data_IF_927898909816
#
_entry.id   IF_927898909816
#
_cell.length_a   1.000
_cell.length_b   1.000
_cell.length_c   1.000
_cell.angle_alpha   90.00
_cell.angle_beta   90.00
_cell.angle_gamma   90.00
#
_symmetry.space_group_name_H-M   'P 1'
#
loop_
_entity.id
_entity.type
_entity.pdbx_description
1 polymer ?
#
# COMPACT_ATOMS: atom_id res chain seq x y z
N UNK A 1 -12.10 -25.08 21.65
CA UNK A 1 -13.13 -25.42 21.42
C UNK A 1 -13.48 -24.85 19.58
N UNK A 2 -13.79 -25.22 18.66
CA UNK A 2 -13.85 -24.39 17.86
C UNK A 2 -15.29 -24.31 16.94
N UNK A 3 -16.12 -23.53 16.42
CA UNK A 3 -17.08 -23.52 16.13
C UNK A 3 -17.31 -22.89 15.04
N UNK A 4 -17.90 -23.82 14.31
CA UNK A 4 -17.91 -23.51 12.55
C UNK A 4 -19.19 -23.70 12.05
N UNK A 5 -19.84 -22.90 10.60
CA UNK A 5 -20.80 -23.07 9.97
C UNK A 5 -20.03 -23.97 8.77
N UNK A 6 -19.02 -24.69 8.76
CA UNK A 6 -18.23 -25.40 7.53
C UNK A 6 -19.36 -26.73 7.47
N UNK A 7 -19.80 -27.08 6.29
CA UNK A 7 -20.43 -28.24 6.08
C UNK A 7 -19.16 -29.13 6.08
N UNK A 8 -19.06 -30.68 6.65
CA UNK A 8 -18.59 -31.74 7.33
C UNK A 8 -18.28 -31.85 5.45
N UNK A 9 -19.06 -32.08 4.99
CA UNK A 9 -18.94 -33.17 3.22
C UNK A 9 -18.02 -31.78 2.24
N UNK A 10 -17.79 -30.34 2.14
CA UNK A 10 -16.92 -29.55 1.71
C UNK A 10 -15.82 -29.60 2.24
N UNK A 11 -15.28 -29.93 3.27
CA UNK A 11 -13.80 -29.79 3.83
C UNK A 11 -13.86 -29.35 5.45
N UNK A 12 -15.44 -29.46 5.53
CA UNK A 12 -15.29 -29.54 7.42
C UNK A 12 -14.52 -30.83 8.05
N UNK A 13 -13.42 -31.45 7.93
CA UNK A 13 -12.34 -32.37 8.15
C UNK A 13 -11.81 -31.22 9.32
N UNK A 14 -11.80 -32.31 10.57
CA UNK A 14 -11.37 -31.79 12.00
C UNK A 14 -9.87 -31.04 11.80
N UNK A 15 -8.98 -31.67 11.18
CA UNK A 15 -7.68 -31.10 10.42
C UNK A 15 -7.56 -30.11 9.38
N UNK A 16 -8.53 -30.22 9.00
CA UNK A 16 -8.77 -28.66 7.78
C UNK A 16 -9.17 -27.84 8.76
N UNK A 17 -10.02 -27.79 10.24
CA UNK A 17 -10.66 -26.51 10.48
C UNK A 17 -9.62 -26.34 11.36
N UNK A 18 -8.35 -27.13 12.18
CA UNK A 18 -7.27 -27.00 12.76
C UNK A 18 -6.45 -25.97 12.19
N UNK A 19 -5.97 -26.23 10.99
CA UNK A 19 -5.09 -25.83 10.00
C UNK A 19 -5.28 -24.40 9.81
N UNK A 20 -7.02 -24.00 9.75
CA UNK A 20 -7.51 -22.62 9.44
C UNK A 20 -7.48 -21.79 10.86
N UNK A 21 -7.62 -22.82 11.64
CA UNK A 21 -7.56 -21.79 13.14
C UNK A 21 -5.95 -21.52 13.71
N UNK A 22 -5.00 -22.51 13.63
CA UNK A 22 -3.67 -22.01 13.27
C UNK A 22 -2.61 -20.82 12.50
N UNK A 23 -4.14 -20.88 11.14
CA UNK A 23 -3.64 -19.79 10.03
C UNK A 23 -3.92 -18.28 10.80
N UNK A 24 -4.61 -18.09 12.22
CA UNK A 24 -5.24 -16.97 13.22
C UNK A 24 -3.89 -16.13 13.40
N UNK A 25 -2.73 -16.73 13.61
CA UNK A 25 -1.69 -16.30 13.66
C UNK A 25 -0.68 -15.07 13.27
N UNK A 26 -1.52 -15.32 11.52
CA UNK A 26 -1.12 -14.41 10.56
C UNK A 26 -1.62 -13.42 11.04
N UNK A 27 -2.89 -13.14 11.53
CA UNK A 27 -3.76 -11.95 11.65
C UNK A 27 -3.04 -11.61 13.11
N UNK A 28 -2.95 -12.07 14.22
CA UNK A 28 -2.04 -12.14 15.09
C UNK A 28 -0.25 -10.71 14.64
N UNK A 29 0.65 -11.87 13.93
CA UNK A 29 1.55 -11.29 13.56
C UNK A 29 1.37 -10.27 12.50
N UNK A 30 0.20 -9.85 11.98
CA UNK A 30 -0.23 -8.12 11.39
C UNK A 30 -0.72 -7.48 12.21
N UNK A 31 -1.31 -7.78 13.39
CA UNK A 31 -1.33 -6.75 14.39
C UNK A 31 0.11 -6.11 15.02
N UNK A 32 0.50 -7.36 15.04
CA UNK A 32 1.96 -6.70 16.13
C UNK A 32 2.71 -6.12 15.01
N UNK A 33 2.93 -6.12 14.04
CA UNK A 33 4.05 -5.17 12.75
C UNK A 33 2.81 -3.80 12.52
N UNK A 34 1.75 -4.28 12.66
CA UNK A 34 0.77 -2.81 12.71
C UNK A 34 1.41 -1.90 13.64
N UNK A 35 1.44 -2.30 15.18
CA UNK A 35 2.44 -1.65 16.29
C UNK A 35 3.45 -0.80 15.41
N UNK A 36 4.26 -1.22 14.41
CA UNK A 36 5.51 -0.51 14.38
C UNK A 36 5.15 0.78 13.16
N UNK A 37 4.04 0.25 12.44
CA UNK A 37 3.37 1.50 11.78
C UNK A 37 2.24 2.16 12.23
N UNK A 38 2.34 2.36 13.61
CA UNK A 38 1.14 3.77 14.12
C UNK A 38 0.26 3.35 14.84
N UNK A 39 -0.39 2.19 14.76
CA UNK A 39 -1.58 1.80 14.67
C UNK A 39 -1.61 1.92 16.43
N UNK A 40 -0.92 1.45 17.34
CA UNK A 40 -0.34 1.81 18.87
C UNK A 40 -0.39 3.27 19.21
N UNK A 41 0.12 4.73 18.42
CA UNK A 41 0.17 5.49 19.06
C UNK A 41 -0.20 6.56 17.97
N UNK A 42 -1.54 7.04 18.94
CA UNK A 42 -2.63 8.28 18.85
C UNK A 42 -2.08 9.53 18.83
N UNK A 43 -2.21 10.39 18.37
CA UNK A 43 -1.78 11.77 18.64
C UNK A 43 -2.91 12.67 19.14
N UNK A 44 -3.86 12.01 19.50
CA UNK A 44 -4.85 13.07 20.30
C UNK A 44 -5.15 12.10 21.50
N UNK A 45 -6.00 13.46 22.25
CA UNK A 45 -6.94 12.58 23.10
C UNK A 45 -8.30 12.99 22.47
N UNK A 46 -9.27 13.23 21.12
CA UNK A 46 -10.30 13.23 20.53
C UNK A 46 -10.46 12.39 20.01
N UNK A 47 -11.25 12.13 20.15
CA UNK A 47 -11.76 10.36 19.72
C UNK A 47 -11.67 10.41 18.00
N UNK A 48 -12.40 11.71 17.32
CA UNK A 48 -12.57 11.86 16.08
C UNK A 48 -11.21 11.82 14.97
N UNK A 49 -10.27 12.43 15.54
CA UNK A 49 -8.82 12.25 15.29
C UNK A 49 -8.36 11.01 15.53
N UNK A 50 -8.32 10.50 16.62
CA UNK A 50 -7.89 9.59 16.42
C UNK A 50 -8.84 8.07 15.47
N UNK A 51 -9.45 8.20 15.14
CA UNK A 51 -10.42 7.75 13.89
C UNK A 51 -9.34 7.95 12.52
N UNK A 52 -9.19 8.95 12.52
CA UNK A 52 -8.87 9.43 11.35
C UNK A 52 -7.37 9.14 10.94
N UNK A 53 -6.57 8.85 11.84
CA UNK A 53 -5.19 8.38 11.88
C UNK A 53 -5.50 7.06 11.96
N UNK A 54 -6.09 6.23 12.96
CA UNK A 54 -6.01 4.90 12.58
C UNK A 54 -6.57 4.43 11.55
N UNK A 55 -7.55 5.20 10.97
CA UNK A 55 -7.85 5.07 8.96
C UNK A 55 -6.59 4.69 8.50
N UNK A 56 -6.05 5.88 8.06
CA UNK A 56 -4.87 6.33 7.59
C UNK A 56 -3.51 5.14 7.81
N UNK A 57 -3.20 4.24 9.29
CA UNK A 57 -2.57 3.36 9.72
C UNK A 57 -3.12 2.11 9.19
N UNK A 58 -4.42 2.10 8.81
CA UNK A 58 -4.61 0.54 8.53
C UNK A 58 -4.42 1.20 7.02
N UNK A 59 -4.71 1.95 6.30
CA UNK A 59 -4.55 1.80 4.79
C UNK A 59 -2.74 1.69 4.33
N UNK A 60 -1.86 2.50 5.34
CA UNK A 60 -0.78 2.37 5.25
C UNK A 60 0.19 0.73 5.10
N UNK A 61 -0.90 0.20 6.03
CA UNK A 61 -0.42 -1.32 6.36
C UNK A 61 -1.01 -2.47 5.72
N UNK A 62 -2.32 -1.74 4.93
CA UNK A 62 -2.63 -2.84 3.34
C UNK A 62 -1.70 -2.45 2.45
N UNK A 63 -1.15 -1.28 1.92
CA UNK A 63 -0.03 -1.18 1.47
C UNK A 63 1.00 -1.46 1.38
N UNK A 64 1.47 -2.05 2.30
CA UNK A 64 2.95 -2.34 2.97
C UNK A 64 2.74 -3.77 2.67
N UNK A 65 1.33 -4.41 3.07
CA UNK A 65 0.85 -5.49 2.61
C UNK A 65 1.40 -6.23 1.36
N UNK A 66 0.51 -5.36 0.36
CA UNK A 66 0.35 -5.70 -0.99
C UNK A 66 1.57 -5.48 -1.57
N UNK A 67 2.78 -4.26 -1.15
CA UNK A 67 3.62 -3.51 -2.06
C UNK A 67 4.56 -4.99 -1.51
N UNK A 68 4.41 -5.75 -0.62
CA UNK A 68 5.40 -7.00 -0.13
C UNK A 68 4.98 -8.64 -1.38
N UNK A 69 3.22 -8.38 -1.18
CA UNK A 69 3.06 -9.48 -2.04
C UNK A 69 3.03 -9.22 -3.62
N UNK A 70 3.31 -7.99 -3.79
CA UNK A 70 3.35 -7.95 -5.52
C UNK A 70 4.34 -7.22 -5.84
N UNK A 71 5.47 -6.49 -5.36
CA UNK A 71 6.50 -6.18 -6.07
C UNK A 71 7.61 -6.57 -5.51
N UNK A 72 7.95 -7.57 -4.05
CA UNK A 72 9.24 -7.95 -3.03
C UNK A 72 9.15 -9.37 -3.82
N UNK A 73 10.68 -9.85 -3.56
CA UNK A 73 10.78 -11.28 -3.18
C UNK A 73 11.68 -11.41 -2.46
N UNK A 74 12.30 -13.22 -2.23
CA UNK A 74 13.13 -13.37 -1.19
C UNK A 74 13.21 -12.34 0.09
N UNK A 75 14.08 -12.55 0.90
CA UNK A 75 13.96 -11.93 2.11
C UNK A 75 13.28 -10.82 2.50
N UNK A 76 12.85 -9.53 1.14
CA UNK A 76 12.34 -8.73 1.32
C UNK A 76 11.16 -9.47 1.59
N UNK A 77 10.61 -9.79 1.11
CA UNK A 77 9.00 -10.38 0.54
C UNK A 77 8.67 -10.57 2.29
N UNK A 78 9.06 -11.32 3.13
CA UNK A 78 9.32 -11.87 4.44
C UNK A 78 9.47 -11.04 5.46
N UNK A 79 9.91 -9.76 5.25
CA UNK A 79 10.41 -8.53 6.09
C UNK A 79 9.35 -8.37 6.88
N UNK A 80 10.03 -8.17 8.26
CA UNK A 80 9.09 -7.31 8.99
C UNK A 80 8.91 -5.60 8.64
N UNK A 81 7.83 -5.14 8.76
CA UNK A 81 7.56 -3.43 8.33
C UNK A 81 9.28 -2.70 8.74
N UNK A 82 9.60 -2.60 9.76
CA UNK A 82 10.51 -2.23 10.44
C UNK A 82 11.79 -2.12 9.65
N UNK A 83 12.03 -3.71 9.09
CA UNK A 83 13.24 -3.36 8.04
C UNK A 83 13.32 -3.26 6.80
N UNK A 84 12.13 -2.98 6.36
CA UNK A 84 11.30 -2.79 5.04
C UNK A 84 11.45 -1.07 4.84
N UNK A 85 11.28 -0.60 6.23
CA UNK A 85 10.97 1.09 7.13
C UNK A 85 12.82 1.03 6.43
N UNK A 86 13.69 0.86 6.52
CA UNK A 86 15.17 1.56 6.76
C UNK A 86 15.34 0.52 5.53
N UNK A 87 15.34 -0.23 4.62
CA UNK A 87 16.14 -0.76 3.68
C UNK A 87 15.05 -0.30 2.57
N UNK A 88 14.10 -0.11 2.03
CA UNK A 88 13.34 0.66 0.95
C UNK A 88 12.51 1.89 0.95
N UNK A 89 11.86 2.11 2.40
CA UNK A 89 11.08 3.56 2.24
C UNK A 89 11.42 4.70 2.84
N UNK A 90 12.74 4.54 3.64
CA UNK A 90 13.52 5.50 4.46
C UNK A 90 14.64 5.96 3.60
N UNK A 91 14.62 5.94 2.15
CA UNK A 91 15.84 6.31 1.13
C UNK A 91 15.82 7.71 0.43
N UNK A 92 17.28 8.16 1.14
CA UNK A 92 17.64 9.36 -0.14
C UNK A 92 17.24 9.10 -1.30
N UNK A 93 16.25 9.34 -1.80
CA UNK A 93 16.18 9.68 -3.54
C UNK A 93 15.53 11.21 -3.63
N UNK A 94 15.60 11.48 -5.29
CA UNK A 94 15.44 12.41 -5.90
C UNK A 94 14.41 12.18 -6.76
N UNK A 95 12.73 12.44 -6.94
CA UNK A 95 11.75 12.68 -7.40
C UNK A 95 11.87 13.51 -8.60
N UNK A 96 12.19 13.62 -10.11
CA UNK A 96 11.66 14.70 -10.44
C UNK A 96 11.47 14.57 -11.81
N UNK A 97 10.77 15.31 -12.05
CA UNK A 97 9.32 15.26 -13.50
C UNK A 97 9.71 15.74 -14.82
N UNK A 98 9.92 14.92 -15.51
CA UNK A 98 10.39 15.65 -16.92
C UNK A 98 9.36 14.96 -18.23
N UNK A 99 9.47 15.04 -19.17
CA UNK A 99 8.85 14.83 -20.53
C UNK A 99 7.12 14.07 -20.25
N UNK A 100 6.48 14.40 -19.08
CA UNK A 100 5.25 13.48 -18.63
C UNK A 100 5.68 12.68 -17.85
N UNK A 101 6.84 12.30 -17.68
CA UNK A 101 7.50 11.08 -17.12
C UNK A 101 7.85 11.56 -15.54
N UNK A 102 7.48 11.15 -14.47
CA UNK A 102 7.87 10.68 -13.17
C UNK A 102 9.42 9.62 -13.23
N UNK A 103 10.81 9.92 -12.56
CA UNK A 103 12.01 9.75 -12.71
C UNK A 103 12.69 9.84 -10.97
N UNK A 104 12.70 8.28 -10.54
CA UNK A 104 13.10 8.04 -9.18
C UNK A 104 14.47 8.25 -9.30
N UNK A 105 15.51 8.95 -8.96
CA UNK A 105 16.80 8.99 -8.57
C UNK A 105 17.66 8.53 -7.69
N UNK A 106 18.25 7.48 -7.23
CA UNK A 106 18.75 6.48 -5.85
C UNK A 106 20.22 6.71 -6.14
N UNK A 107 21.10 6.28 -4.89
CA UNK A 107 22.47 6.08 -5.01
C UNK A 107 22.91 4.76 -5.79
N UNK A 108 23.95 4.76 -6.47
CA UNK A 108 24.33 4.10 -7.31
C UNK A 108 24.89 2.98 -6.52
N UNK A 109 25.38 3.15 -5.34
CA UNK A 109 26.23 2.16 -4.86
C UNK A 109 25.78 1.61 -3.30
N UNK A 110 24.34 1.95 -3.51
CA UNK A 110 23.14 1.36 -2.65
C UNK A 110 22.68 -0.20 -2.78
N UNK A 111 23.20 -0.67 -1.20
CA UNK A 111 23.17 -2.23 -1.43
C UNK A 111 21.74 -2.98 -1.85
N UNK A 112 20.63 -1.90 -1.40
CA UNK A 112 19.24 -2.46 -1.82
C UNK A 112 18.75 -1.85 -3.42
N UNK A 113 19.18 -1.47 -4.16
CA UNK A 113 19.33 -0.60 -5.12
C UNK A 113 18.04 -1.48 -6.61
N UNK A 114 18.96 -2.58 -6.43
CA UNK A 114 18.32 -3.47 -7.35
C UNK A 114 16.73 -4.11 -7.09
N UNK A 115 16.99 -4.00 -5.95
CA UNK A 115 15.23 -4.58 -5.37
C UNK A 115 14.20 -3.40 -5.30
N UNK A 116 14.63 -1.78 -5.26
CA UNK A 116 13.78 -1.49 -5.60
C UNK A 116 13.36 -1.02 -6.86
N UNK A 117 14.67 -0.89 -7.67
CA UNK A 117 14.11 -0.91 -9.00
C UNK A 117 13.31 -2.01 -9.69
N UNK A 118 13.45 -3.28 -9.65
CA UNK A 118 12.48 -4.45 -9.93
C UNK A 118 11.41 -4.30 -9.71
N UNK A 119 11.09 -3.58 -8.34
CA UNK A 119 9.93 -3.76 -7.37
C UNK A 119 9.36 -2.60 -8.18
N UNK A 120 9.69 -1.62 -8.72
CA UNK A 120 9.01 -0.21 -9.62
C UNK A 120 8.62 -0.82 -10.83
N UNK A 121 9.64 -1.76 -11.62
CA UNK A 121 9.50 -2.81 -12.85
C UNK A 121 8.07 -3.02 -12.74
N UNK A 122 8.02 -4.04 -11.81
CA UNK A 122 6.63 -4.66 -11.75
C UNK A 122 5.41 -4.12 -11.54
N UNK A 123 5.62 -2.86 -10.19
CA UNK A 123 4.17 -2.22 -10.51
C UNK A 123 4.35 -1.22 -12.01
N UNK A 124 5.17 -1.03 -12.20
CA UNK A 124 4.82 -0.66 -13.83
C UNK A 124 4.48 -1.47 -15.29
N UNK A 125 4.44 -3.06 -14.36
CA UNK A 125 4.13 -3.95 -15.17
C UNK A 125 2.40 -4.53 -15.12
N UNK A 126 2.39 -4.50 -14.14
CA UNK A 126 1.15 -4.88 -13.24
C UNK A 126 0.12 -3.68 -13.70
N UNK A 127 0.41 -2.03 -14.02
CA UNK A 127 -0.29 -0.99 -13.97
C UNK A 127 -0.56 -1.26 -15.73
N UNK A 128 0.17 -1.70 -16.51
CA UNK A 128 0.15 -1.68 -18.01
C UNK A 128 -1.00 -3.02 -18.09
N UNK A 129 -0.77 -4.16 -17.57
CA UNK A 129 -2.05 -5.14 -17.85
C UNK A 129 -3.36 -4.21 -17.92
N UNK A 130 -4.50 -4.25 -18.38
CA UNK A 130 -5.93 -4.46 -18.25
C UNK A 130 -6.01 -5.49 -17.00
N UNK A 131 -6.84 -4.62 -16.03
CA UNK A 131 -7.24 -5.88 -15.01
C UNK A 131 -8.99 -5.84 -16.10
N UNK A 132 -8.72 -7.04 -16.57
CA UNK A 132 -10.18 -8.02 -17.14
C UNK A 132 -10.95 -8.23 -15.90
N UNK A 133 -11.55 -7.18 -15.34
CA UNK A 133 -12.91 -7.27 -14.63
C UNK A 133 -13.71 -8.07 -15.23
N UNK A 134 -14.19 -9.30 -15.40
CA UNK A 134 -15.56 -9.68 -15.74
C UNK A 134 -16.32 -9.62 -14.82
N UNK A 135 -16.88 -8.33 -14.42
CA UNK A 135 -18.48 -7.55 -13.47
C UNK A 135 -19.23 -8.45 -14.08
N UNK A 136 -19.77 -9.66 -13.49
CA UNK A 136 -20.97 -9.95 -13.98
C UNK A 136 -22.06 -8.93 -13.91
N UNK A 137 -22.74 -8.91 -15.09
CA UNK A 137 -23.94 -7.90 -15.70
C UNK A 137 -25.06 -8.23 -13.49
N UNK A 138 -24.55 -7.46 -12.71
CA UNK A 138 -25.62 -7.35 -11.72
C UNK A 138 -26.88 -6.60 -12.20
N UNK A 139 -27.74 -7.14 -11.70
CA UNK A 139 -29.40 -7.19 -11.74
C UNK A 139 -29.05 -5.09 -11.56
N UNK A 140 -29.95 -4.45 -12.34
CA UNK A 140 -29.78 -3.11 -12.12
C UNK A 140 -31.04 -2.99 -11.26
N UNK A 141 -30.34 -2.35 -10.34
CA UNK A 141 -31.33 -1.86 -9.25
C UNK A 141 -30.99 -0.32 -9.04
N UNK A 142 -32.12 0.07 -9.43
CA UNK A 142 -32.37 1.69 -9.76
C UNK A 142 -31.48 2.33 -8.51
N UNK A 143 -30.54 2.98 -8.77
CA UNK A 143 -30.00 4.27 -7.73
C UNK A 143 -30.82 4.80 -7.08
N UNK A 144 -31.15 5.35 -5.79
CA UNK A 144 -31.68 6.41 -5.74
C UNK A 144 -31.37 7.86 -6.19
N UNK A 145 -32.69 8.68 -6.31
CA UNK A 145 -32.29 9.60 -7.20
C UNK A 145 -31.62 10.68 -6.54
N UNK A 146 -30.29 11.15 -6.73
CA UNK A 146 -29.47 12.47 -6.24
C UNK A 146 -29.62 13.75 -6.09
N UNK A 147 -30.38 13.55 -4.81
CA UNK A 147 -30.68 14.72 -4.13
C UNK A 147 -29.42 15.79 -4.50
N UNK A 148 -29.23 16.79 -5.18
CA UNK A 148 -28.50 17.57 -5.37
C UNK A 148 -27.69 18.95 -3.68
N UNK A 149 -26.56 18.04 -3.42
CA UNK A 149 -26.18 18.83 -2.21
C UNK A 149 -25.89 20.20 -3.15
N UNK A 150 -26.40 21.86 -2.14
CA UNK A 150 -25.12 22.70 -2.82
C UNK A 150 -23.76 22.54 -2.33
N UNK A 151 -23.12 23.27 -3.44
CA UNK A 151 -21.71 23.25 -4.01
C UNK A 151 -21.16 24.74 -3.18
N UNK A 152 -20.34 23.95 -2.03
CA UNK A 152 -19.64 24.76 -1.44
C UNK A 152 -17.96 24.76 -2.27
N UNK A 153 -17.88 26.72 -2.71
CA UNK A 153 -17.06 26.49 -3.18
C UNK A 153 -15.67 27.17 -2.46
N UNK A 154 -14.34 26.65 -2.55
CA UNK A 154 -13.20 26.63 -1.50
C UNK A 154 -12.23 27.27 -2.50
N UNK A 155 -12.00 29.03 -2.91
CA UNK A 155 -11.33 29.52 -3.64
C UNK A 155 -9.49 29.22 -2.60
N UNK A 156 -8.97 28.77 -4.16
CA UNK A 156 -7.43 28.35 -3.29
C UNK A 156 -6.06 29.03 -4.05
N UNK A 157 -6.02 30.15 -4.07
CA UNK A 157 -5.00 30.84 -4.67
C UNK A 157 -3.14 30.56 -4.46
N UNK A 158 -2.80 30.18 -5.58
CA UNK A 158 -1.43 29.57 -5.36
C UNK A 158 -0.64 30.32 -5.36
N UNK A 159 0.64 30.80 -4.48
CA UNK A 159 1.65 31.34 -5.76
C UNK A 159 3.01 30.24 -5.52
N UNK A 160 3.32 30.18 -6.75
CA UNK A 160 5.31 29.08 -6.84
C UNK A 160 6.37 30.09 -7.32
N UNK A 161 7.21 29.96 -7.66
CA UNK A 161 8.44 29.22 -6.57
C UNK A 161 9.98 29.71 -6.62
N UNK A 162 11.19 29.44 -5.90
CA UNK A 162 12.37 30.48 -6.57
C UNK A 162 14.12 29.23 -6.11
N UNK A 163 14.21 29.24 -7.02
CA UNK A 163 16.16 28.72 -6.78
C UNK A 163 16.47 27.34 -6.35
N UNK A 164 17.01 26.25 -7.12
CA UNK A 164 18.60 26.31 -8.18
C UNK A 164 19.43 25.82 -7.26
N UNK A 165 20.21 24.37 -6.92
CA UNK A 165 21.56 24.28 -7.72
C UNK A 165 21.12 22.58 -7.36
N UNK A 166 21.61 21.79 -9.20
CA UNK A 166 22.17 20.27 -8.50
C UNK A 166 23.13 19.49 -8.58
N UNK A 167 23.15 18.37 -7.36
CA UNK A 167 24.38 17.87 -7.29
C UNK A 167 24.06 16.63 -8.65
N UNK A 168 25.45 16.42 -9.41
CA UNK A 168 25.13 15.32 -10.29
C UNK A 168 24.87 13.79 -9.92
N UNK A 169 23.78 13.30 -10.43
CA UNK A 169 23.10 11.90 -10.34
C UNK A 169 23.16 11.53 -11.84
N UNK A 170 23.32 10.18 -12.19
CA UNK A 170 23.03 9.55 -13.20
C UNK A 170 21.42 9.20 -13.44
N UNK A 171 20.86 9.28 -14.24
CA UNK A 171 19.25 8.82 -14.85
C UNK A 171 19.20 7.58 -14.83
N UNK A 172 18.67 6.61 -13.23
CA UNK A 172 18.03 5.54 -13.61
C UNK A 172 16.71 6.25 -13.96
N UNK A 173 16.00 5.56 -15.27
CA UNK A 173 14.86 6.11 -15.88
C UNK A 173 13.99 5.08 -15.66
N UNK A 174 12.80 5.05 -14.47
CA UNK A 174 12.23 3.98 -14.45
C UNK A 174 10.59 4.90 -14.54
N UNK A 175 10.22 4.75 -15.55
CA UNK A 175 8.68 5.38 -16.31
C UNK A 175 7.77 4.71 -15.08
N UNK A 176 7.28 5.51 -14.33
CA UNK A 176 5.90 5.81 -13.69
C UNK A 176 4.89 6.12 -14.35
N UNK A 177 3.99 5.83 -14.74
CA UNK A 177 2.80 6.00 -16.04
C UNK A 177 1.68 6.19 -14.96
#
# INVERSE_FOLDING_TARGET
MILTDTPSEQGGSAQFLEVRHRGHGTAADCIRCGKDTGIGRFLSRKCTINAAWLERSLAATDLLAWMRVLLLEGDLATAEPKKLRHRLLHVAARLTRGGRRLHLRIFHAWPWRNQLVTAFRRLAALAARPVDLHVPDGPHLEGPRRHQLPRLSLDHTSPTPASDTPPIVCPVVVPIR
#
